data_IF_869127107482
#
_entry.id   IF_869127107482
#
_cell.length_a   1.000
_cell.length_b   1.000
_cell.length_c   1.000
_cell.angle_alpha   90.00
_cell.angle_beta   90.00
_cell.angle_gamma   90.00
#
_symmetry.space_group_name_H-M   'P 1'
#
loop_
_entity.id
_entity.type
_entity.pdbx_description
1 polymer ?
#
# COMPACT_ATOMS: atom_id res chain seq x y z
N UNK A 1 14.14 0.37 8.30
CA UNK A 1 12.82 -0.46 8.35
C UNK A 1 12.35 0.78 7.54
N UNK A 2 12.76 1.07 6.07
CA UNK A 2 12.61 2.17 5.32
C UNK A 2 12.33 2.32 3.50
N UNK A 3 12.40 0.64 3.36
CA UNK A 3 12.50 -0.21 2.00
C UNK A 3 11.62 0.72 0.82
N UNK A 4 10.53 0.20 1.68
CA UNK A 4 8.90 1.13 0.26
C UNK A 4 8.96 2.41 0.48
N UNK A 5 9.51 3.08 1.45
CA UNK A 5 9.35 4.30 1.33
C UNK A 5 10.54 5.26 0.70
N UNK A 6 11.97 4.19 0.54
CA UNK A 6 12.74 4.67 -0.41
C UNK A 6 12.23 4.55 -1.88
N UNK A 7 11.51 3.03 -2.04
CA UNK A 7 10.71 2.93 -3.31
C UNK A 7 10.44 3.56 -3.96
N UNK A 8 9.80 4.01 -3.06
CA UNK A 8 8.57 5.30 -3.47
C UNK A 8 9.58 6.05 -4.32
N UNK A 9 10.19 7.42 -3.21
CA UNK A 9 11.02 8.27 -3.87
C UNK A 9 11.91 8.34 -4.89
N UNK A 10 12.68 6.83 -4.76
CA UNK A 10 13.33 6.26 -5.89
C UNK A 10 12.29 6.50 -7.32
N UNK A 11 11.38 6.35 -7.15
CA UNK A 11 10.44 6.03 -8.60
C UNK A 11 10.41 4.84 -9.35
N UNK A 12 11.01 3.79 -8.05
CA UNK A 12 11.12 2.60 -8.60
C UNK A 12 9.90 1.81 -8.42
N UNK A 13 8.73 2.42 -7.70
CA UNK A 13 7.46 1.78 -8.31
C UNK A 13 6.66 2.42 -9.28
N UNK A 14 5.61 1.90 -10.07
CA UNK A 14 4.63 2.67 -10.92
C UNK A 14 3.29 3.00 -9.94
N UNK A 15 2.96 4.00 -10.44
CA UNK A 15 1.55 4.72 -9.49
C UNK A 15 0.54 3.95 -8.98
N UNK A 16 0.32 2.71 -9.95
CA UNK A 16 -0.85 1.89 -9.70
C UNK A 16 -0.05 0.93 -8.35
N UNK A 17 0.80 0.32 -8.29
CA UNK A 17 1.64 -0.37 -7.34
C UNK A 17 1.84 0.48 -5.77
N UNK A 18 2.33 1.86 -6.48
CA UNK A 18 2.47 2.84 -5.75
C UNK A 18 1.30 2.87 -4.27
N UNK A 19 0.11 3.34 -5.28
CA UNK A 19 -1.05 2.74 -4.39
C UNK A 19 -1.29 1.86 -3.50
N UNK A 20 -0.82 0.62 -3.97
CA UNK A 20 -1.29 -0.67 -3.31
C UNK A 20 0.09 -0.78 -2.31
N UNK A 21 1.13 -0.03 -2.53
CA UNK A 21 2.07 0.11 -1.22
C UNK A 21 2.06 1.11 -0.14
N UNK A 22 0.69 2.22 -0.56
CA UNK A 22 0.66 3.05 0.49
C UNK A 22 -0.11 2.90 1.86
N UNK A 23 0.55 2.63 2.72
CA UNK A 23 0.08 2.29 4.34
C UNK A 23 -1.56 2.91 4.53
N UNK A 24 -2.16 3.76 3.92
CA UNK A 24 -3.54 3.88 4.18
C UNK A 24 -4.27 3.34 3.12
N UNK A 25 -3.86 2.63 2.22
CA UNK A 25 -4.82 1.72 1.17
C UNK A 25 -4.20 0.58 1.55
N UNK A 26 -3.42 -0.26 2.55
CA UNK A 26 -3.28 -1.67 3.14
C UNK A 26 -4.09 -1.31 4.20
N UNK A 27 -4.78 -0.26 5.02
CA UNK A 27 -5.16 -0.15 6.05
C UNK A 27 -6.65 -0.57 5.27
N UNK A 28 -7.08 0.29 4.73
CA UNK A 28 -8.66 0.38 4.25
C UNK A 28 -8.82 -0.94 2.87
N UNK A 29 -7.94 -1.84 2.47
CA UNK A 29 -7.92 -3.23 1.81
C UNK A 29 -8.23 -4.06 3.24
N UNK A 30 -7.12 -3.67 4.31
CA UNK A 30 -7.91 -4.69 5.67
C UNK A 30 -9.01 -4.44 6.13
N UNK A 31 -9.45 -3.63 6.25
CA UNK A 31 -10.73 -3.01 6.63
C UNK A 31 -11.88 -3.38 5.70
N UNK A 32 -11.67 -3.71 4.08
CA UNK A 32 -12.22 -4.22 3.55
C UNK A 32 -12.17 -5.80 3.77
N UNK A 33 -11.52 -6.40 3.61
CA UNK A 33 -10.96 -7.93 4.08
C UNK A 33 -11.71 -8.28 5.61
N UNK A 34 -11.95 -7.19 6.33
CA UNK A 34 -12.42 -7.79 8.00
C UNK A 34 -14.05 -7.76 7.33
N UNK A 35 -14.56 -6.51 6.65
CA UNK A 35 -16.07 -6.49 6.26
C UNK A 35 -16.51 -7.89 5.33
N UNK A 36 -15.70 -8.07 4.83
CA UNK A 36 -16.30 -8.98 3.83
C UNK A 36 -15.74 -10.42 4.33
N UNK A 37 -15.28 -10.87 5.19
CA UNK A 37 -15.62 -12.07 6.30
C UNK A 37 -16.38 -12.16 7.70
N UNK A 38 -17.32 -11.19 7.34
CA UNK A 38 -18.47 -10.79 8.21
C UNK A 38 -20.01 -11.32 7.84
#
# INVERSE_FOLDING_TARGET
MTDVLERIVFGRTKSHQLQELLAWNWKAARHRTTQAAA
#
